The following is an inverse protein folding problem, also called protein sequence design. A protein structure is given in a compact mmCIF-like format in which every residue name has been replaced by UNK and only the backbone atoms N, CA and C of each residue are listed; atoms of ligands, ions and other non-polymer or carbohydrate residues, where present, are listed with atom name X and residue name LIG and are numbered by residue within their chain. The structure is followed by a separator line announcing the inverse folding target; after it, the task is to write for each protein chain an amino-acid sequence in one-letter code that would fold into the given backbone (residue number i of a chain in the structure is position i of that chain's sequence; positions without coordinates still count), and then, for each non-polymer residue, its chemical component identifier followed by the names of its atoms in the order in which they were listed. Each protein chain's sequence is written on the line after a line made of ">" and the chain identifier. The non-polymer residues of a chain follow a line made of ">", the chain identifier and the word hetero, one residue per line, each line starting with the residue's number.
data_IF_803579447495
#
_entry.id   IF_803579447495
#
_cell.length_a   1.000
_cell.length_b   1.000
_cell.length_c   1.000
_cell.angle_alpha   90.00
_cell.angle_beta   90.00
_cell.angle_gamma   90.00
#
_symmetry.space_group_name_H-M   'P 1'
#
loop_
_entity.id
_entity.type
_entity.pdbx_description
1 polymer ?
#
# COMPACT_ATOMS: atom_id res chain seq x y z
N UNK A 1 -2.08 9.67 19.50
CA UNK A 1 -1.29 10.31 18.63
C UNK A 1 -0.23 9.85 18.66
N UNK A 2 0.35 8.62 17.95
CA UNK A 2 1.38 8.44 17.38
C UNK A 2 2.54 9.39 16.74
N UNK A 3 3.89 9.27 17.03
CA UNK A 3 4.41 10.76 16.38
C UNK A 3 4.88 10.55 14.50
N UNK A 4 3.94 9.63 14.19
CA UNK A 4 4.08 9.76 12.81
C UNK A 4 2.65 9.71 12.46
N UNK A 5 2.38 10.33 10.72
CA UNK A 5 1.60 10.59 10.29
C UNK A 5 1.24 9.95 8.77
N UNK A 6 2.65 9.38 9.17
CA UNK A 6 2.43 7.76 7.78
C UNK A 6 2.72 6.55 8.21
N UNK A 7 2.62 5.68 7.15
CA UNK A 7 3.31 4.19 7.76
C UNK A 7 3.72 3.73 6.41
N UNK A 8 4.99 2.89 6.71
CA UNK A 8 6.01 2.68 5.49
C UNK A 8 5.75 0.96 5.58
N UNK A 9 5.07 0.35 4.83
CA UNK A 9 5.06 -0.88 4.43
C UNK A 9 5.84 -1.59 3.50
N UNK A 10 7.28 -2.05 4.31
CA UNK A 10 7.84 -2.79 2.82
C UNK A 10 7.92 -4.92 3.08
N UNK A 11 8.66 -4.82 1.89
CA UNK A 11 8.50 -6.41 1.70
C UNK A 11 8.68 -6.92 0.61
N UNK A 12 8.62 -8.22 0.26
CA UNK A 12 8.64 -9.11 -1.05
C UNK A 12 7.37 -9.04 -2.01
N UNK A 13 7.23 -9.10 -3.13
CA UNK A 13 6.19 -8.93 -3.76
C UNK A 13 5.75 -9.89 -3.32
N UNK A 14 3.67 -9.75 -3.92
CA UNK A 14 2.80 -11.03 -3.73
C UNK A 14 2.56 -11.66 -2.23
N UNK A 15 3.07 -11.18 -1.15
CA UNK A 15 2.61 -11.21 0.57
C UNK A 15 1.61 -10.31 0.78
N UNK A 16 0.61 -9.58 -0.34
CA UNK A 16 -1.01 -8.44 0.43
C UNK A 16 -0.30 -7.57 1.28
N UNK A 17 0.53 -6.74 0.53
CA UNK A 17 0.69 -5.23 1.09
C UNK A 17 -0.24 -4.31 0.96
N UNK A 18 -0.32 -4.54 -0.39
CA UNK A 18 -1.55 -3.42 -0.90
C UNK A 18 -2.89 -3.62 -0.32
N UNK A 19 -3.14 -5.20 -0.33
CA UNK A 19 -4.09 -5.43 -0.20
C UNK A 19 -4.77 -5.46 1.31
N UNK A 20 -3.44 -5.39 2.33
CA UNK A 20 -3.77 -5.17 3.80
C UNK A 20 -4.17 -3.47 4.64
N UNK A 21 -3.16 -2.78 3.59
CA UNK A 21 -3.43 -1.39 3.34
C UNK A 21 -4.92 -1.02 3.43
N UNK A 22 -5.28 -1.27 1.97
CA UNK A 22 -6.63 -1.11 1.70
C UNK A 22 -7.46 -1.33 2.76
N UNK A 23 -7.59 -3.07 3.21
CA UNK A 23 -8.72 -3.50 4.16
C UNK A 23 -8.72 -2.51 5.49
N UNK A 24 -7.32 -2.58 5.75
CA UNK A 24 -7.22 -1.35 7.00
C UNK A 24 -7.87 -0.22 7.40
N UNK A 25 -7.39 0.25 6.27
CA UNK A 25 -8.39 1.64 5.71
C UNK A 25 -9.61 1.58 5.42
N UNK A 26 -9.98 0.44 5.16
CA UNK A 26 -11.80 0.74 4.73
C UNK A 26 -12.29 0.22 6.28
N UNK A 27 -11.81 -0.63 6.86
CA UNK A 27 -12.43 -0.82 8.48
C UNK A 27 -12.28 0.16 9.46
N UNK A 28 -11.41 0.77 8.96
CA UNK A 28 -11.25 2.40 10.07
C UNK A 28 -12.11 3.67 9.30
N UNK A 29 -13.47 2.82 8.58
CA UNK A 29 -13.91 3.95 7.70
C UNK A 29 -14.10 4.55 6.74
N UNK A 30 -12.29 4.80 6.54
CA UNK A 30 -11.65 6.04 5.56
C UNK A 30 -12.11 5.34 3.90
N UNK A 31 -12.02 6.32 3.03
CA UNK A 31 -12.49 6.42 1.92
C UNK A 31 -10.45 6.26 1.25
N UNK A 32 -10.27 5.19 0.07
CA UNK A 32 -9.31 4.81 0.11
C UNK A 32 -8.89 5.88 -1.08
N UNK A 33 -7.66 6.52 -1.56
CA UNK A 33 -7.17 6.73 -2.76
C UNK A 33 -5.78 6.42 -3.09
N UNK A 34 -5.61 5.12 -3.96
CA UNK A 34 -4.74 4.95 -4.99
C UNK A 34 -3.98 5.06 -5.30
N UNK A 35 -2.64 5.61 -5.21
CA UNK A 35 -1.76 5.92 -6.09
C UNK A 35 -0.78 5.01 -6.29
N UNK A 36 -0.45 4.83 -7.81
CA UNK A 36 0.49 4.40 -7.87
C UNK A 36 2.63 5.57 -8.31
N UNK A 37 3.24 5.00 -7.36
CA UNK A 37 4.07 6.40 -7.05
C UNK A 37 5.14 6.42 -8.40
N UNK A 38 4.99 5.84 -9.60
CA UNK A 38 5.64 5.50 -10.59
C UNK A 38 4.71 6.02 -11.58
N UNK A 39 3.89 6.50 -11.18
CA UNK A 39 3.16 7.03 -12.68
C UNK A 39 2.51 8.87 -12.46
N UNK A 40 3.20 9.21 -13.55
CA UNK A 40 3.18 10.95 -13.89
C UNK A 40 2.06 11.77 -13.16
N UNK A 41 0.54 10.59 -13.22
CA UNK A 41 -0.60 11.00 -13.53
C UNK A 41 -0.52 11.57 -11.71
N UNK A 42 -0.58 10.31 -11.11
CA UNK A 42 -0.11 10.21 -9.17
C UNK A 42 0.29 11.44 -8.41
N UNK A 43 1.24 12.36 -8.89
CA UNK A 43 1.72 13.89 -8.78
C UNK A 43 0.79 14.70 -8.83
N UNK A 44 0.00 15.20 -10.53
CA UNK A 44 -0.96 15.94 -10.43
C UNK A 44 -1.95 15.63 -9.27
N UNK A 45 -2.33 14.77 -9.15
CA UNK A 45 -3.56 14.08 -7.95
C UNK A 45 -3.35 14.42 -6.74
N UNK A 46 -1.88 14.11 -6.44
CA UNK A 46 -1.02 14.60 -4.75
C UNK A 46 -1.30 16.08 -4.99
N UNK A 47 -1.00 16.97 -5.75
CA UNK A 47 -0.91 17.94 -6.41
C UNK A 47 -2.19 19.14 -5.51
N UNK A 48 -3.11 17.99 -6.56
CA UNK A 48 -4.25 18.33 -6.14
C UNK A 48 -5.14 17.90 -5.31
N UNK A 49 -4.54 17.20 -4.35
CA UNK A 49 -5.38 16.49 -2.75
C UNK A 49 -4.95 17.17 -1.90
N UNK A 50 -3.67 17.61 -2.30
CA UNK A 50 -3.00 18.90 -1.43
C UNK A 50 -3.69 20.01 -1.20
N UNK A 51 -4.13 20.80 -2.65
CA UNK A 51 -4.85 21.75 -2.70
C UNK A 51 -6.35 21.97 -1.63
N UNK A 52 -6.68 20.54 -1.95
CA UNK A 52 -8.33 20.66 -0.97
C UNK A 52 -7.52 20.59 0.51
N UNK A 53 -6.99 19.83 0.87
CA UNK A 53 -6.67 19.49 2.43
C UNK A 53 -6.06 20.79 2.84
N UNK A 54 -5.25 22.02 1.62
CA UNK A 54 -5.04 23.56 2.37
C UNK A 54 -6.08 24.67 2.74
N UNK A 55 -7.85 23.92 1.93
CA UNK A 55 -8.35 25.09 2.02
C UNK A 55 -8.79 25.86 0.81
N UNK A 56 -8.21 25.02 -0.40
CA UNK A 56 -8.56 25.81 -1.96
C UNK A 56 -9.55 24.78 -1.87
N UNK A 57 -10.78 25.13 -2.52
CA UNK A 57 -12.14 24.59 -3.24
C UNK A 57 -11.56 24.12 -4.68
N UNK A 58 -11.25 23.03 -4.83
CA UNK A 58 -10.70 22.42 -6.24
C UNK A 58 -11.90 21.15 -6.50
N UNK A 59 -12.71 21.25 -7.05
CA UNK A 59 -13.97 21.04 -8.21
C UNK A 59 -13.87 19.26 -7.58
N UNK A 60 -15.21 19.08 -6.68
CA UNK A 60 -15.69 17.40 -6.24
C UNK A 60 -16.56 17.08 -7.51
N UNK A 61 -15.36 15.71 -7.79
CA UNK A 61 -15.70 15.20 -9.07
C UNK A 61 -16.31 14.17 -8.56
N UNK A 62 -17.23 13.92 -7.19
CA UNK A 62 -18.03 13.52 -6.39
C UNK A 62 -18.91 13.87 -5.52
N UNK A 63 -20.03 14.20 -5.52
CA UNK A 63 -21.00 14.95 -4.29
C UNK A 63 -21.40 13.67 -3.32
N UNK A 64 -20.78 13.36 -3.14
CA UNK A 64 -20.89 12.31 -1.34
C UNK A 64 -20.08 13.96 -0.11
N UNK A 65 -21.26 14.01 0.21
CA UNK A 65 -20.80 14.56 1.27
C UNK A 65 -20.26 14.10 2.58
N UNK A 66 -18.73 13.56 2.33
CA UNK A 66 -18.28 13.06 3.05
C UNK A 66 -16.86 13.48 3.64
N UNK A 67 -16.49 13.99 4.82
CA UNK A 67 -15.80 14.64 5.25
C UNK A 67 -14.15 14.44 5.12
N UNK A 68 -13.53 15.59 3.97
CA UNK A 68 -12.40 15.19 3.92
C UNK A 68 -11.19 14.35 4.53
N UNK A 69 -11.46 14.43 5.66
CA UNK A 69 -10.83 14.12 6.97
C UNK A 69 -10.87 12.49 6.96
N UNK A 70 -12.22 11.81 6.42
CA UNK A 70 -12.54 10.23 6.39
C UNK A 70 -11.60 9.94 5.28
N UNK A 71 -10.50 10.42 4.91
CA UNK A 71 -9.75 9.87 3.36
C UNK A 71 -8.21 9.31 3.97
N UNK A 72 -7.92 8.32 3.01
CA UNK A 72 -6.56 7.73 3.33
C UNK A 72 -5.77 7.42 2.20
N UNK A 73 -4.83 7.97 2.28
CA UNK A 73 -3.85 7.84 0.56
C UNK A 73 -2.88 6.64 0.74
N UNK A 74 -3.10 5.65 -0.10
CA UNK A 74 -1.91 4.28 -0.30
C UNK A 74 -1.28 4.88 -1.42
N UNK A 75 0.44 5.28 -1.38
CA UNK A 75 1.47 5.42 -2.38
C UNK A 75 1.99 4.09 -2.45
N UNK A 76 1.40 3.22 -3.37
CA UNK A 76 2.01 2.24 -3.83
C UNK A 76 3.44 2.26 -4.87
N UNK A 77 4.07 0.96 -5.01
CA UNK A 77 5.66 1.30 -5.69
C UNK A 77 6.78 2.50 -5.09
N UNK A 78 6.77 3.17 -3.93
CA UNK A 78 7.42 4.55 -3.68
C UNK A 78 8.97 3.85 -4.08
N UNK A 79 9.61 3.08 -3.82
CA UNK A 79 10.70 2.46 -4.67
C UNK A 79 10.72 2.53 -6.20
N UNK A 80 9.90 2.45 -6.45
CA UNK A 80 9.89 2.92 -8.33
C UNK A 80 9.78 4.01 -8.90
N UNK A 81 10.02 5.48 -8.03
CA UNK A 81 10.54 6.65 -8.45
C UNK A 81 11.42 7.26 -8.90
N UNK A 82 11.04 7.52 -9.78
CA UNK A 82 12.08 7.29 -11.19
C UNK A 82 13.61 8.03 -10.79
N UNK A 83 15.14 7.51 -11.38
CA UNK A 83 16.39 8.49 -10.78
C UNK A 83 16.28 10.03 -11.39
N UNK A 84 15.54 10.43 -12.52
CA UNK A 84 15.19 11.94 -12.86
C UNK A 84 14.49 12.65 -12.13
N UNK A 85 13.42 11.80 -10.66
CA UNK A 85 13.15 12.72 -10.36
C UNK A 85 13.46 12.90 -8.55
N UNK A 86 14.40 13.76 -8.90
CA UNK A 86 14.91 14.33 -7.55
C UNK A 86 13.83 15.38 -6.82
N UNK A 87 12.50 15.20 -7.29
CA UNK A 87 11.78 15.96 -6.81
C UNK A 87 10.39 15.51 -5.69
N UNK A 88 10.70 14.27 -6.58
CA UNK A 88 9.31 13.06 -6.07
C UNK A 88 9.01 12.95 -4.35
N UNK A 89 10.37 12.15 -4.46
CA UNK A 89 10.44 11.81 -2.97
C UNK A 89 10.55 13.19 -1.76
N UNK A 90 11.45 14.23 -1.87
CA UNK A 90 11.10 15.35 -1.50
C UNK A 90 9.76 15.73 -1.42
N UNK A 91 8.99 16.22 -2.07
CA UNK A 91 7.56 16.49 -2.13
C UNK A 91 6.48 14.99 -1.55
N UNK A 92 6.57 13.74 -1.64
CA UNK A 92 6.05 12.92 -0.72
C UNK A 92 6.29 13.17 0.68
N UNK A 93 8.19 13.57 1.12
CA UNK A 93 8.01 13.73 2.32
C UNK A 93 7.49 15.22 2.97
N UNK A 94 7.58 15.88 2.41
CA UNK A 94 6.35 17.50 2.72
C UNK A 94 5.44 17.10 2.63
N UNK A 95 4.17 16.45 1.68
CA UNK A 95 3.02 15.85 1.96
C UNK A 95 3.02 15.11 3.34
N UNK A 96 3.63 14.12 3.58
CA UNK A 96 3.73 13.11 5.11
C UNK A 96 3.53 14.26 6.27
N UNK A 97 5.04 15.54 6.07
CA UNK A 97 4.75 16.58 7.05
C UNK A 97 3.60 17.23 7.16
N UNK A 98 2.96 17.64 5.88
CA UNK A 98 1.90 18.76 6.34
C UNK A 98 -0.07 18.20 5.92
N UNK A 99 0.19 16.75 5.80
CA UNK A 99 -1.33 16.17 5.76
C UNK A 99 -1.45 15.98 7.15
N UNK A 100 -2.89 16.34 6.63
CA UNK A 100 -4.00 15.58 7.58
C UNK A 100 -4.74 14.00 7.90
N UNK A 101 -4.62 13.81 6.63
CA UNK A 101 -5.14 12.40 6.52
C UNK A 101 -3.69 11.61 6.87
N UNK A 102 -3.93 9.97 6.62
CA UNK A 102 -3.33 9.47 6.97
C UNK A 102 -2.09 8.75 5.82
N UNK A 103 -1.13 8.75 5.62
CA UNK A 103 -0.78 8.38 4.15
C UNK A 103 0.01 6.51 4.29
N UNK A 104 -0.55 5.86 3.93
CA UNK A 104 0.11 4.51 4.05
C UNK A 104 1.25 4.46 2.19
N UNK A 105 2.39 4.43 2.77
CA UNK A 105 3.36 3.81 1.62
C UNK A 105 3.54 2.64 1.72
N UNK A 106 3.91 1.73 0.30
CA UNK A 106 4.21 0.90 0.14
C UNK A 106 5.11 0.46 -1.24
N UNK A 107 6.29 -0.22 -0.73
CA UNK A 107 7.80 -0.63 -1.05
C UNK A 107 8.08 -2.18 -1.49
N UNK A 108 8.97 -2.32 -2.45
CA UNK A 108 9.45 -4.05 -2.53
C UNK A 108 10.91 -3.70 -1.79
N UNK A 109 11.69 -2.57 -2.35
CA UNK A 109 12.92 -2.58 -1.92
C UNK A 109 13.19 -2.05 -0.51
N UNK A 110 13.10 -2.00 0.25
CA UNK A 110 13.65 -1.27 1.63
C UNK A 110 14.89 -0.52 1.64
N UNK A 111 16.39 -1.21 0.80
CA UNK A 111 17.31 -0.95 1.20
C UNK A 111 17.66 -0.03 0.38
N UNK A 112 16.55 0.43 -1.00
CA UNK A 112 16.84 1.87 -1.67
C UNK A 112 17.15 3.26 -0.94
N UNK A 113 18.13 4.24 -1.54
CA UNK A 113 18.47 5.26 -0.69
C UNK A 113 17.51 5.85 -0.02
N UNK A 114 16.45 6.11 -1.36
CA UNK A 114 15.14 7.01 -1.78
C UNK A 114 14.13 6.40 -0.19
N UNK A 115 13.85 5.06 -0.37
CA UNK A 115 13.07 4.73 0.66
C UNK A 115 13.74 4.83 2.16
N UNK A 116 15.05 4.47 2.34
CA UNK A 116 15.54 4.67 3.74
C UNK A 116 15.41 6.31 3.43
N UNK A 117 15.58 7.27 3.33
CA UNK A 117 15.34 8.63 3.40
C UNK A 117 13.58 9.06 4.14
N UNK A 118 12.31 8.17 3.57
CA UNK A 118 11.05 7.82 3.95
C UNK A 118 10.81 7.43 4.42
N UNK A 119 11.81 6.35 5.26
CA UNK A 119 11.56 5.58 6.36
C UNK A 119 11.42 6.73 7.34
N UNK A 120 12.90 7.54 7.59
CA UNK A 120 12.67 8.37 8.84
C UNK A 120 11.27 9.42 9.36
N UNK A 121 10.66 9.59 8.11
CA UNK A 121 9.61 10.22 8.88
C UNK A 121 7.88 8.97 8.86
N UNK A 122 8.08 7.60 8.39
CA UNK A 122 7.11 7.11 9.07
C UNK A 122 7.72 5.92 9.88
N UNK A 123 6.21 5.22 10.57
CA UNK A 123 6.29 4.18 11.49
C UNK A 123 6.56 2.79 9.84
N UNK A 124 7.96 2.85 10.40
CA UNK A 124 8.38 1.21 9.75
C UNK A 124 7.78 0.16 10.11
N UNK A 125 7.12 -0.98 8.76
CA UNK A 125 6.42 -2.13 9.22
C UNK A 125 6.80 -2.64 8.19
N UNK A 126 7.29 -3.61 8.14
CA UNK A 126 8.10 -4.97 7.38
C UNK A 126 7.49 -6.04 7.41
N UNK A 127 6.66 -6.40 6.38
CA UNK A 127 6.32 -7.79 5.98
C UNK A 127 7.30 -8.53 5.81
N UNK A 128 7.32 -9.85 6.03
CA UNK A 128 7.75 -11.40 5.68
C UNK A 128 6.83 -12.05 5.04
N UNK A 129 7.77 -13.24 4.13
CA UNK A 129 6.71 -13.88 3.01
C UNK A 129 6.49 -14.83 4.29
N UNK A 130 4.77 -14.97 4.72
CA UNK A 130 4.49 -16.45 5.14
C UNK A 130 4.94 -17.17 4.76
N UNK A 131 5.26 -18.72 5.65
CA UNK A 131 5.46 -20.19 5.48
C UNK A 131 4.71 -20.74 4.06
N UNK A 132 5.14 -21.90 3.79
CA UNK A 132 4.37 -22.22 3.08
C UNK A 132 2.98 -23.23 3.55
N UNK A 133 3.15 -23.56 4.53
CA UNK A 133 1.63 -24.30 5.40
C UNK A 133 1.07 -23.58 5.62
N UNK A 134 1.22 -22.28 5.74
CA UNK A 134 0.22 -20.98 5.77
C UNK A 134 -0.42 -20.20 4.65
N UNK A 135 -0.14 -20.43 3.67
CA UNK A 135 -0.82 -20.37 2.06
C UNK A 135 -1.22 -21.86 1.63
N UNK A 136 -0.98 -22.57 1.86
CA UNK A 136 -1.29 -23.64 1.53
C UNK A 136 -2.44 -24.19 2.22
N UNK A 137 -2.38 -23.85 3.39
CA UNK A 137 -3.78 -23.80 4.48
C UNK A 137 -5.00 -22.64 3.63
N UNK A 138 -4.70 -21.38 3.38
CA UNK A 138 -5.33 -20.50 2.79
C UNK A 138 -5.77 -21.01 1.48
N UNK A 139 -5.09 -21.88 0.37
CA UNK A 139 -5.47 -21.95 -0.60
C UNK A 139 -6.81 -23.29 -0.83
N UNK A 140 -6.42 -24.04 0.24
CA UNK A 140 -7.62 -25.52 0.02
C UNK A 140 -8.64 -24.67 0.80
N UNK A 141 -9.01 -23.11 1.73
CA UNK A 141 -10.30 -22.77 1.83
C UNK A 141 -10.76 -22.22 1.10
N UNK A 142 -9.68 -21.22 0.21
CA UNK A 142 -10.28 -20.55 -0.81
C UNK A 142 -10.73 -21.90 -2.46
N UNK A 143 -9.87 -23.01 -2.66
CA UNK A 143 -10.35 -24.08 -3.42
C UNK A 143 -11.52 -25.10 -2.87
N UNK A 144 -11.62 -25.00 -1.54
CA UNK A 144 -12.77 -25.56 -1.32
C UNK A 144 -14.00 -24.62 -1.32
N UNK A 145 -13.80 -23.44 -1.18
CA UNK A 145 -15.02 -22.43 -1.27
C UNK A 145 -15.62 -22.48 -2.92
N UNK A 146 -14.85 -22.42 -3.90
CA UNK A 146 -14.85 -22.46 -5.39
C UNK A 146 -15.06 -24.02 -5.91
N UNK A 147 -15.42 -25.11 -4.93
CA UNK A 147 -16.08 -26.13 -5.07
C UNK A 147 -14.96 -27.27 -5.49
N UNK A 148 -13.67 -26.92 -5.24
CA UNK A 148 -12.46 -28.15 -5.69
C UNK A 148 -11.86 -28.47 -3.93
N UNK A 149 -11.92 -29.69 -4.52
CA UNK A 149 -10.88 -30.34 -3.25
C UNK A 149 -9.21 -30.61 -3.44
N UNK A 150 -8.61 -29.88 -2.72
CA UNK A 150 -7.24 -29.73 -3.16
C UNK A 150 -6.69 -30.34 -1.66
N UNK A 151 -5.50 -31.36 -1.94
CA UNK A 151 -4.97 -32.01 -0.71
C UNK A 151 -4.10 -31.11 -0.23
N UNK A 152 -3.58 -30.93 1.18
CA UNK A 152 -2.89 -30.28 1.79
C UNK A 152 -1.60 -30.14 1.82
N UNK A 153 -1.39 -31.73 1.16
CA UNK A 153 0.12 -31.71 0.13
C UNK A 153 0.47 -31.17 -0.75
N UNK A 154 -0.16 -31.00 -1.62
CA UNK A 154 -0.08 -30.58 -3.49
C UNK A 154 -0.57 -28.96 -2.88
N UNK A 155 -1.28 -28.75 -1.81
CA UNK A 155 -1.21 -27.05 -1.84
C UNK A 155 -0.18 -26.68 -1.27
N UNK A 156 0.53 -27.19 -0.38
CA UNK A 156 2.10 -26.75 -0.26
C UNK A 156 3.50 -27.38 -1.12
N UNK A 157 2.92 -28.16 -2.19
CA UNK A 157 4.14 -28.09 -3.46
C UNK A 157 3.40 -27.04 -4.38
N UNK A 158 2.27 -26.87 -4.61
CA UNK A 158 2.02 -25.36 -5.30
C UNK A 158 2.93 -24.15 -4.57
N UNK A 159 2.76 -23.79 -3.26
CA UNK A 159 2.92 -23.32 -2.49
C UNK A 159 4.54 -22.45 -2.71
N UNK A 160 5.32 -23.68 -2.78
CA UNK A 160 6.52 -23.48 -2.60
C UNK A 160 6.88 -23.44 -4.23
N UNK A 161 6.64 -23.77 -4.74
CA UNK A 161 7.20 -23.80 -6.61
C UNK A 161 6.54 -22.42 -7.37
N UNK A 162 5.71 -21.53 -6.41
CA UNK A 162 5.75 -20.55 -6.70
C UNK A 162 6.34 -19.33 -5.72
N UNK A 163 7.47 -20.32 -5.26
CA UNK A 163 8.43 -18.91 -4.45
C UNK A 163 7.44 -18.47 -2.94
N UNK A 164 6.69 -18.84 -2.39
CA UNK A 164 5.56 -18.19 -1.49
C UNK A 164 5.09 -16.99 -1.87
N UNK A 165 4.59 -16.93 -3.24
CA UNK A 165 3.96 -15.40 -3.83
C UNK A 165 2.28 -15.97 -3.99
N UNK A 166 1.68 -15.09 -2.84
CA UNK A 166 0.35 -15.50 -2.91
C UNK A 166 -0.44 -15.50 -3.93
N UNK A 167 -0.09 -14.16 -4.69
CA UNK A 167 -0.51 -14.08 -5.75
C UNK A 167 -0.60 -14.86 -7.10
N UNK A 168 0.24 -16.00 -6.88
CA UNK A 168 0.50 -16.81 -8.23
C UNK A 168 -0.22 -18.04 -7.33
N UNK A 169 -0.46 -18.71 -6.45
CA UNK A 169 -0.96 -19.63 -5.52
C UNK A 169 -2.57 -19.72 -5.94
N UNK A 170 -2.79 -18.60 -5.36
CA UNK A 170 -4.50 -17.94 -5.33
C UNK A 170 -4.75 -17.88 -7.06
#
# INVERSE_FOLDING_TARGET
>A
NGPFRACLISGPPGIGKTTTAVLVAQEDGRQVLELNASDARSKKLLESSLSDVTGCQVLSFNKSNKDPTQRCIIMDEVDGMGAGDRGGMAELIKLIKSSKVPIICICNDRQSPKVKSLANHCLDLRFKRPVKTVIARRAVEVGKAEGMEIEPNAAEAIAESCGNDIRQVL
#
